data_IF_718307687614
#
_entry.id   IF_718307687614
#
_cell.length_a   1.000
_cell.length_b   1.000
_cell.length_c   1.000
_cell.angle_alpha   90.00
_cell.angle_beta   90.00
_cell.angle_gamma   90.00
#
_symmetry.space_group_name_H-M   'P 1'
#
loop_
_entity.id
_entity.type
_entity.pdbx_description
1 polymer ?
#
# COMPACT_ATOMS: atom_id res chain seq x y z
N UNK A 1 38.55 24.20 -55.46
CA UNK A 1 37.28 24.19 -55.80
C UNK A 1 37.08 22.99 -56.66
N UNK A 2 36.58 21.82 -56.39
CA UNK A 2 36.07 20.74 -57.25
C UNK A 2 34.89 20.25 -56.92
N UNK A 3 34.56 19.57 -57.68
CA UNK A 3 32.59 19.15 -57.57
C UNK A 3 32.61 17.30 -58.29
N UNK A 4 31.76 17.11 -57.70
CA UNK A 4 30.80 15.40 -58.26
C UNK A 4 31.77 14.26 -58.17
N UNK A 5 31.41 13.20 -58.53
CA UNK A 5 29.62 12.57 -58.00
C UNK A 5 29.24 11.78 -56.80
N UNK A 6 27.84 11.88 -56.99
CA UNK A 6 26.72 11.31 -56.54
C UNK A 6 26.76 9.86 -57.19
N UNK A 7 26.56 8.55 -56.23
CA UNK A 7 25.39 7.59 -56.35
C UNK A 7 25.75 6.70 -55.95
N UNK A 8 24.76 5.88 -55.44
CA UNK A 8 24.37 4.36 -54.82
C UNK A 8 24.48 4.20 -53.49
N UNK A 9 23.55 4.80 -52.17
CA UNK A 9 23.57 3.87 -51.28
C UNK A 9 21.88 3.14 -51.06
N UNK A 10 21.73 1.87 -51.64
CA UNK A 10 20.61 1.59 -51.82
C UNK A 10 19.73 1.15 -50.27
N UNK A 11 18.44 1.25 -50.48
CA UNK A 11 17.67 1.09 -49.11
C UNK A 11 17.23 -0.67 -48.87
N UNK A 12 17.72 -1.00 -47.71
CA UNK A 12 17.59 -2.54 -47.38
C UNK A 12 16.39 -2.50 -47.01
N UNK A 13 15.80 -3.67 -46.89
CA UNK A 13 14.12 -4.03 -46.82
C UNK A 13 14.21 -4.32 -45.83
N UNK A 14 13.17 -3.81 -44.63
CA UNK A 14 11.92 -4.27 -44.27
C UNK A 14 11.79 -5.06 -42.98
N UNK A 15 12.03 -3.96 -42.06
CA UNK A 15 11.70 -4.55 -40.39
C UNK A 15 10.26 -4.65 -40.21
N UNK A 16 9.66 -5.68 -41.45
CA UNK A 16 7.90 -5.94 -40.31
C UNK A 16 8.07 -6.65 -39.02
N UNK A 17 8.39 -6.33 -37.59
CA UNK A 17 7.66 -7.05 -36.25
C UNK A 17 7.44 -5.94 -35.39
N UNK A 18 6.13 -5.53 -34.57
CA UNK A 18 5.62 -6.61 -34.44
C UNK A 18 4.35 -5.91 -33.76
N UNK A 19 3.16 -6.44 -34.28
CA UNK A 19 1.79 -5.91 -33.50
C UNK A 19 2.48 -6.40 -31.79
N UNK A 20 2.10 -5.35 -31.37
CA UNK A 20 2.39 -5.22 -29.84
C UNK A 20 0.92 -6.05 -29.14
N UNK A 21 0.89 -6.96 -28.66
CA UNK A 21 0.26 -7.67 -27.69
C UNK A 21 -0.79 -6.86 -26.76
N UNK A 22 -2.02 -6.33 -27.34
CA UNK A 22 -3.20 -5.40 -25.89
C UNK A 22 -2.75 -6.95 -25.27
N UNK A 23 -1.99 -6.33 -23.86
CA UNK A 23 -2.22 -6.86 -22.70
C UNK A 23 -3.51 -6.49 -21.73
N UNK A 24 -4.83 -6.68 -22.46
CA UNK A 24 -5.61 -6.34 -21.37
C UNK A 24 -5.49 -7.03 -20.14
N UNK A 25 -5.18 -6.47 -18.57
CA UNK A 25 -4.75 -6.63 -17.67
C UNK A 25 -5.85 -7.78 -17.24
N UNK A 26 -6.19 -8.93 -17.49
CA UNK A 26 -7.32 -10.00 -16.79
C UNK A 26 -8.04 -9.40 -15.11
N UNK A 27 -9.24 -9.54 -15.22
CA UNK A 27 -9.88 -9.28 -13.96
C UNK A 27 -9.46 -10.17 -12.42
N UNK A 28 -8.40 -11.39 -13.10
CA UNK A 28 -7.73 -12.48 -12.41
C UNK A 28 -7.14 -11.50 -11.17
N UNK A 29 -6.18 -10.55 -11.19
CA UNK A 29 -4.79 -10.12 -10.58
C UNK A 29 -5.69 -10.04 -9.10
N UNK A 30 -6.83 -8.89 -9.15
CA UNK A 30 -7.62 -8.56 -7.46
C UNK A 30 -7.78 -9.60 -6.81
N UNK A 31 -8.08 -10.23 -7.25
CA UNK A 31 -8.35 -12.02 -6.33
C UNK A 31 -6.94 -12.41 -6.14
N UNK A 32 -5.96 -12.45 -6.53
CA UNK A 32 -4.62 -13.27 -6.41
C UNK A 32 -4.31 -11.96 -5.05
N UNK A 33 -4.07 -10.66 -5.65
CA UNK A 33 -3.83 -10.04 -4.41
C UNK A 33 -4.57 -9.81 -3.23
N UNK A 34 -5.69 -9.91 -3.27
CA UNK A 34 -6.35 -10.10 -1.78
C UNK A 34 -6.06 -11.62 -0.96
N UNK A 35 -5.81 -13.21 -1.87
CA UNK A 35 -5.38 -13.83 -0.95
C UNK A 35 -4.05 -13.82 -0.81
N UNK A 36 -3.27 -13.05 -1.45
CA UNK A 36 -1.41 -13.04 -0.82
C UNK A 36 -1.78 -12.32 0.64
N UNK A 37 -2.41 -11.06 0.19
CA UNK A 37 -2.71 -10.47 1.46
C UNK A 37 -3.08 -11.12 2.53
N UNK A 38 -3.74 -11.92 2.66
CA UNK A 38 -4.56 -12.53 4.16
C UNK A 38 -3.62 -13.63 4.51
N UNK A 39 -2.60 -14.10 3.53
CA UNK A 39 -1.95 -15.26 3.77
C UNK A 39 -0.30 -14.72 4.32
N UNK A 40 -0.27 -13.44 3.67
CA UNK A 40 0.94 -12.89 4.39
C UNK A 40 0.67 -12.11 6.15
N UNK A 41 -0.57 -11.71 6.41
CA UNK A 41 -1.50 -11.16 7.49
C UNK A 41 -1.43 -12.61 8.56
N UNK A 42 -1.66 -13.83 7.88
CA UNK A 42 -1.63 -14.82 8.77
C UNK A 42 -0.92 -15.12 9.24
N UNK A 43 0.41 -15.45 8.06
CA UNK A 43 1.78 -15.99 8.44
C UNK A 43 2.39 -15.06 9.54
N UNK A 44 1.90 -13.82 9.41
CA UNK A 44 3.10 -12.71 10.49
C UNK A 44 2.92 -12.98 11.81
N UNK A 45 4.06 -13.45 12.77
CA UNK A 45 4.19 -13.78 14.07
C UNK A 45 3.62 -12.86 15.07
N UNK A 46 4.11 -11.58 14.57
CA UNK A 46 3.83 -10.27 15.12
C UNK A 46 3.16 -9.75 15.53
N UNK A 47 2.17 -9.67 14.13
CA UNK A 47 0.59 -9.32 14.21
C UNK A 47 -0.62 -10.68 14.98
N UNK A 48 -0.68 -10.04 16.29
CA UNK A 48 -1.86 -10.78 17.00
C UNK A 48 -2.99 -10.39 16.71
N UNK A 49 -4.18 -11.29 16.16
CA UNK A 49 -5.57 -10.75 16.26
C UNK A 49 -6.50 -11.60 17.57
N UNK A 50 -7.35 -11.11 17.93
CA UNK A 50 -8.38 -11.78 18.42
C UNK A 50 -9.00 -12.97 17.86
N UNK A 51 -8.74 -14.31 18.30
CA UNK A 51 -9.26 -15.60 17.96
C UNK A 51 -10.05 -15.25 17.10
N UNK A 52 -11.10 -14.99 17.15
CA UNK A 52 -12.57 -15.17 16.19
C UNK A 52 -12.36 -14.43 15.18
N UNK A 53 -11.41 -13.15 15.18
CA UNK A 53 -11.42 -12.26 14.09
C UNK A 53 -10.30 -13.15 12.97
N UNK A 54 -9.36 -13.68 14.21
CA UNK A 54 -8.15 -15.16 13.09
C UNK A 54 -8.99 -15.83 12.62
N UNK A 55 -10.17 -16.48 12.95
CA UNK A 55 -10.70 -17.41 12.66
C UNK A 55 -11.09 -17.03 11.38
N UNK A 56 -11.84 -15.73 11.49
CA UNK A 56 -13.07 -15.48 10.07
C UNK A 56 -11.86 -15.00 8.71
N UNK A 57 -10.71 -14.79 9.41
CA UNK A 57 -9.46 -14.08 8.21
C UNK A 57 -9.22 -15.53 7.75
N UNK A 58 -9.14 -16.94 8.43
CA UNK A 58 -8.81 -18.33 7.77
C UNK A 58 -9.70 -18.70 7.18
N UNK A 59 -11.05 -18.44 7.45
CA UNK A 59 -12.28 -18.89 6.70
C UNK A 59 -12.43 -17.90 5.21
N UNK A 60 -12.17 -16.77 5.72
CA UNK A 60 -12.23 -16.09 4.28
C UNK A 60 -10.51 -16.52 2.96
N UNK A 61 -9.67 -16.98 3.51
CA UNK A 61 -8.94 -16.99 3.09
C UNK A 61 -9.21 -18.92 2.51
N UNK A 62 -9.63 -19.51 2.92
CA UNK A 62 -9.46 -20.43 2.44
C UNK A 62 -10.70 -20.47 1.14
N UNK A 63 -11.75 -19.66 1.53
CA UNK A 63 -12.61 -19.70 0.44
C UNK A 63 -12.42 -19.03 -0.58
N UNK A 64 -11.47 -17.74 -0.61
CA UNK A 64 -10.98 -17.56 -2.21
C UNK A 64 -9.87 -18.21 -2.52
N UNK A 65 -8.90 -19.39 -1.60
CA UNK A 65 -8.40 -20.17 -2.42
C UNK A 65 -8.91 -21.12 -3.46
N UNK A 66 -9.99 -21.73 -2.53
CA UNK A 66 -10.93 -22.59 -3.45
C UNK A 66 -11.87 -21.58 -4.64
N UNK A 67 -11.95 -20.66 -4.46
CA UNK A 67 -12.36 -20.04 -5.29
C UNK A 67 -11.60 -19.85 -6.93
N UNK A 68 -10.08 -19.35 -6.67
CA UNK A 68 -8.89 -19.48 -7.39
C UNK A 68 -8.78 -20.81 -8.24
N UNK A 69 -8.90 -21.80 -7.10
CA UNK A 69 -8.92 -23.22 -7.84
C UNK A 69 -10.10 -23.62 -8.71
N UNK A 70 -11.00 -23.43 -8.37
CA UNK A 70 -12.72 -23.78 -9.33
C UNK A 70 -12.51 -23.11 -10.79
N UNK A 71 -11.58 -23.65 -11.64
CA UNK A 71 -11.51 -23.19 -12.81
C UNK A 71 -12.51 -23.48 -14.02
N UNK A 72 -13.76 -23.90 -13.49
CA UNK A 72 -14.96 -24.05 -14.04
C UNK A 72 -16.24 -23.85 -13.45
N UNK A 73 -16.64 -23.48 -12.25
CA UNK A 73 -17.84 -23.75 -11.62
C UNK A 73 -17.94 -22.39 -10.56
N UNK A 74 -19.32 -22.11 -9.94
CA UNK A 74 -19.27 -21.03 -9.22
C UNK A 74 -19.20 -21.52 -8.08
N UNK A 75 -17.80 -21.09 -7.69
CA UNK A 75 -17.05 -21.11 -6.71
C UNK A 75 -17.81 -19.97 -5.80
N UNK A 76 -18.69 -20.22 -4.94
CA UNK A 76 -19.07 -18.92 -4.14
C UNK A 76 -18.03 -18.01 -3.89
N UNK A 77 -18.01 -16.68 -4.34
CA UNK A 77 -17.07 -15.98 -4.38
C UNK A 77 -17.58 -15.28 -2.61
N UNK A 78 -16.42 -15.16 -1.84
CA UNK A 78 -16.84 -14.75 -0.34
C UNK A 78 -17.57 -13.32 -0.71
N UNK A 79 -18.84 -13.46 0.26
CA UNK A 79 -19.87 -12.13 0.86
C UNK A 79 -18.90 -11.01 0.77
N UNK A 80 -18.77 -9.78 -0.27
CA UNK A 80 -18.39 -8.26 0.61
C UNK A 80 -18.96 -8.10 1.81
N UNK A 81 -19.83 -8.34 2.00
CA UNK A 81 -20.07 -8.55 3.58
C UNK A 81 -19.16 -8.67 4.54
N UNK A 82 -18.49 -9.91 4.33
CA UNK A 82 -16.97 -10.40 5.06
C UNK A 82 -16.17 -10.26 4.80
N UNK A 83 -15.70 -9.23 3.93
CA UNK A 83 -14.69 -8.34 3.48
C UNK A 83 -14.98 -7.37 4.45
N UNK A 84 -15.97 -6.40 4.37
CA UNK A 84 -16.56 -5.16 4.99
C UNK A 84 -16.45 -4.91 6.37
N UNK A 85 -16.61 -6.55 7.25
CA UNK A 85 -16.61 -6.58 8.38
C UNK A 85 -15.20 -7.14 9.02
N UNK A 86 -14.00 -7.43 8.47
CA UNK A 86 -12.52 -7.57 8.18
C UNK A 86 -11.89 -6.26 7.74
N UNK A 87 -12.14 -4.80 7.13
CA UNK A 87 -11.68 -4.29 6.74
C UNK A 87 -10.75 -3.63 6.99
N UNK A 88 -11.63 -3.38 8.77
CA UNK A 88 -10.56 -2.59 9.80
C UNK A 88 -9.15 -3.24 10.19
N UNK A 89 -9.44 -4.12 10.24
CA UNK A 89 -8.38 -5.49 10.73
C UNK A 89 -7.22 -5.64 9.65
N UNK A 90 -7.66 -5.89 7.93
CA UNK A 90 -6.58 -5.09 7.33
C UNK A 90 -6.27 -3.62 6.97
N UNK A 91 -6.97 -2.80 7.47
CA UNK A 91 -6.11 -1.50 7.42
C UNK A 91 -5.10 -1.85 8.51
N UNK A 92 -5.74 -2.18 9.76
CA UNK A 92 -4.49 -2.06 11.06
C UNK A 92 -3.63 -2.71 10.41
N UNK A 93 -3.74 -3.86 10.08
CA UNK A 93 -2.43 -4.69 9.83
C UNK A 93 -1.67 -4.00 8.37
N UNK A 94 -1.98 -2.98 7.66
CA UNK A 94 -1.05 -2.53 6.67
C UNK A 94 -0.50 -1.44 7.33
N UNK A 95 -1.32 -0.78 8.18
CA UNK A 95 -0.76 0.20 9.14
C UNK A 95 1.05 0.00 9.80
N UNK A 96 0.39 -1.38 10.55
CA UNK A 96 1.32 -1.96 11.35
C UNK A 96 2.52 -2.52 10.97
N UNK A 97 2.61 -2.61 9.33
CA UNK A 97 3.87 -2.94 8.41
C UNK A 97 4.72 -1.69 8.05
N UNK A 98 3.24 -0.72 7.54
CA UNK A 98 4.00 0.82 7.73
C UNK A 98 4.93 1.40 8.82
N UNK A 99 4.47 1.22 9.84
CA UNK A 99 4.84 1.82 11.07
C UNK A 99 6.16 0.58 11.44
N UNK A 100 6.54 -0.33 11.50
CA UNK A 100 7.29 -1.44 11.32
C UNK A 100 8.31 -1.29 10.34
N UNK A 101 8.31 -0.83 9.14
CA UNK A 101 9.22 -0.39 8.38
C UNK A 101 10.26 1.03 8.75
N UNK A 102 9.04 1.97 9.13
CA UNK A 102 9.73 3.43 9.54
C UNK A 102 10.31 3.24 11.02
N UNK A 103 9.88 2.57 11.94
CA UNK A 103 10.85 2.22 13.04
C UNK A 103 11.96 1.36 13.23
N UNK A 104 11.79 0.58 12.07
CA UNK A 104 13.03 -0.53 11.81
C UNK A 104 14.22 0.93 10.92
N UNK A 105 13.55 1.44 10.16
CA UNK A 105 14.97 2.77 9.43
C UNK A 105 15.19 3.53 10.71
N UNK A 106 14.38 3.50 11.48
CA UNK A 106 14.43 5.04 12.57
C UNK A 106 15.67 4.29 13.66
N UNK A 107 15.87 2.97 13.90
CA UNK A 107 16.56 2.04 14.70
C UNK A 107 17.86 1.53 13.75
N UNK A 108 18.14 2.04 12.70
CA UNK A 108 18.53 1.40 11.46
C UNK A 108 19.24 -0.02 11.74
N UNK A 109 17.98 -0.86 11.75
CA UNK A 109 17.91 -2.43 12.06
C UNK A 109 17.04 -2.85 10.74
N UNK A 110 17.50 -4.15 10.16
CA UNK A 110 16.30 -4.33 8.86
C UNK A 110 15.61 -5.19 9.75
N UNK A 111 14.24 -4.82 8.73
CA UNK A 111 12.49 -5.20 9.18
C UNK A 111 12.68 -6.34 10.09
N UNK A 112 13.29 -7.51 9.33
CA UNK A 112 13.25 -8.87 9.58
C UNK A 112 13.76 -8.70 11.09
N UNK A 113 14.42 -7.95 11.76
CA UNK A 113 15.36 -8.29 12.83
C UNK A 113 14.94 -7.32 14.29
N UNK A 114 13.87 -6.35 14.17
CA UNK A 114 13.26 -5.13 14.50
C UNK A 114 12.56 -5.71 15.02
N UNK A 115 12.18 -6.06 16.16
CA UNK A 115 11.02 -6.66 16.97
C UNK A 115 9.86 -5.18 17.04
N UNK A 116 8.07 -5.58 16.89
CA UNK A 116 7.69 -5.10 16.44
C UNK A 116 6.22 -5.45 16.51
N UNK A 117 5.85 -5.52 17.74
CA UNK A 117 4.69 -6.66 17.73
C UNK A 117 3.19 -5.65 17.57
N UNK A 118 2.01 -6.03 17.58
CA UNK A 118 0.53 -5.20 17.96
C UNK A 118 0.58 -4.51 18.93
N UNK A 119 1.23 -4.58 19.92
CA UNK A 119 1.20 -3.34 21.05
C UNK A 119 2.40 -2.43 20.86
N UNK A 120 2.68 -2.39 20.46
CA UNK A 120 3.90 -1.76 19.67
C UNK A 120 3.18 -0.89 18.71
N UNK A 121 2.86 -1.33 17.96
CA UNK A 121 2.10 -0.71 16.89
C UNK A 121 0.89 0.18 17.45
N UNK A 122 0.23 -0.30 18.31
CA UNK A 122 -1.17 0.29 19.04
C UNK A 122 -0.74 1.67 20.04
N UNK A 123 0.35 1.89 20.46
CA UNK A 123 1.57 3.12 21.14
C UNK A 123 1.57 3.46 19.88
N UNK A 124 2.03 3.09 18.81
CA UNK A 124 3.14 4.44 17.50
C UNK A 124 1.68 5.14 16.96
N UNK A 125 0.91 4.20 16.67
CA UNK A 125 -0.51 4.64 16.23
C UNK A 125 -1.24 5.78 17.04
N UNK A 126 -1.22 5.80 17.95
CA UNK A 126 -1.87 6.43 18.91
C UNK A 126 -1.31 7.40 19.09
N UNK A 127 0.43 7.39 19.39
CA UNK A 127 0.89 8.63 19.07
C UNK A 127 1.20 9.51 17.67
N UNK A 128 0.69 8.96 16.83
CA UNK A 128 0.64 9.19 15.06
C UNK A 128 -0.92 10.30 15.25
N UNK A 129 -1.69 9.93 16.21
CA UNK A 129 -3.23 10.24 15.96
C UNK A 129 -3.02 11.29 17.15
N UNK A 130 -2.34 11.33 18.17
CA UNK A 130 -1.99 12.45 18.95
C UNK A 130 -1.21 13.34 18.25
N UNK A 131 -0.43 13.44 17.63
CA UNK A 131 0.38 14.28 16.84
C UNK A 131 -0.48 14.94 15.24
N UNK A 132 -1.26 14.18 15.03
CA UNK A 132 -1.45 14.91 14.38
C UNK A 132 -3.10 15.55 14.21
N UNK A 133 -3.87 15.42 15.72
CA UNK A 133 -4.72 15.67 16.46
C UNK A 133 -4.31 17.50 16.90
N UNK A 134 -2.58 17.21 17.30
CA UNK A 134 -2.24 18.61 17.74
C UNK A 134 -1.97 19.38 17.03
N UNK A 135 -1.20 18.73 15.33
CA UNK A 135 -0.77 19.80 14.09
C UNK A 135 -2.11 20.38 13.72
N UNK A 136 -3.67 19.48 13.19
CA UNK A 136 -4.56 20.22 13.52
C UNK A 136 -5.15 21.44 14.04
N UNK A 137 -4.85 21.03 15.70
CA UNK A 137 -5.41 22.59 16.35
C UNK A 137 -4.20 23.59 16.25
N UNK A 138 -3.06 23.16 16.21
CA UNK A 138 -2.08 24.17 15.81
C UNK A 138 -2.16 24.80 14.40
N UNK A 139 -2.59 24.54 13.50
CA UNK A 139 -3.02 24.94 11.99
C UNK A 139 -4.15 25.52 12.38
N UNK A 140 -5.37 25.37 13.70
CA UNK A 140 -6.09 26.42 13.40
C UNK A 140 -6.36 27.29 14.25
N UNK A 141 -5.14 27.15 15.42
CA UNK A 141 -4.50 28.02 16.40
C UNK A 141 -3.22 29.01 15.93
N UNK A 142 -3.60 29.71 14.85
CA UNK A 142 -2.46 29.99 14.26
C UNK A 142 -1.09 31.01 14.92
N UNK A 143 -0.07 30.21 14.42
CA UNK A 143 1.33 30.61 15.58
C UNK A 143 1.16 32.39 15.18
N UNK A 144 0.51 32.92 14.56
CA UNK A 144 1.25 34.40 14.48
C UNK A 144 0.19 34.70 15.90
N UNK A 145 0.86 34.98 16.76
CA UNK A 145 0.77 36.37 17.88
C UNK A 145 0.34 36.70 17.05
N UNK A 146 -0.74 38.38 17.26
CA UNK A 146 -1.29 39.48 16.94
C UNK A 146 0.36 39.88 17.00
N UNK A 147 0.40 40.26 15.69
CA UNK A 147 1.60 41.42 15.72
C UNK A 147 1.16 41.99 16.56
N UNK A 148 1.80 43.05 17.32
CA UNK A 148 1.30 44.16 18.62
C UNK A 148 1.73 45.10 17.22
N UNK A 149 0.71 45.86 17.16
CA UNK A 149 0.26 46.78 16.55
C UNK A 149 1.87 48.19 16.92
N UNK A 150 2.83 48.01 15.70
CA UNK A 150 4.13 48.63 15.80
C UNK A 150 3.42 50.21 15.47
N UNK A 151 2.60 50.63 16.39
CA UNK A 151 2.51 52.33 16.61
C UNK A 151 4.08 52.90 15.89
N UNK A 152 4.29 52.81 15.13
CA UNK A 152 5.42 53.83 15.18
C UNK A 152 4.89 55.03 14.66
N UNK A 153 5.08 55.63 15.74
CA UNK A 153 4.79 56.97 15.71
C UNK A 153 6.14 57.83 15.54
N UNK A 154 6.34 58.32 14.25
CA UNK A 154 7.13 59.15 13.28
C UNK A 154 6.85 60.62 13.82
N UNK A 155 7.21 61.13 14.66
CA UNK A 155 7.21 62.73 14.92
C UNK A 155 7.98 63.43 14.40
#
# INVERSE_FOLDING_TARGET
>A
MYRFPRDAFAPGPSSAHARSPKISPEPTARGDDRQQLLATLLADRQWKCDPATRSRLQALHRCLQRANEATGGPASAPAEAEWALLADEIEHYLDFRRLRHLEAQLHGSAEADFRFDRHDWEVAHAAEAALASHLRRVHEESYLSEQPDLYLHVH
#
